data_IF_063697013965
#
_entry.id   IF_063697013965
#
_cell.length_a   1.000
_cell.length_b   1.000
_cell.length_c   1.000
_cell.angle_alpha   90.00
_cell.angle_beta   90.00
_cell.angle_gamma   90.00
#
_symmetry.space_group_name_H-M   'P 1'
#
loop_
_entity.id
_entity.type
_entity.pdbx_description
1 polymer ?
#
# COMPACT_ATOMS: atom_id res chain seq x y z
N UNK A 1 18.89 5.00 2.37
CA UNK A 1 18.58 3.84 3.25
C UNK A 1 17.14 2.96 2.52
N UNK A 2 16.85 1.85 2.20
CA UNK A 2 15.49 1.59 1.98
C UNK A 2 14.91 0.65 2.93
N UNK A 3 13.87 0.46 3.00
CA UNK A 3 12.86 -0.48 4.09
C UNK A 3 11.75 -1.10 3.02
N UNK A 4 11.34 -2.32 3.55
CA UNK A 4 10.71 -3.03 2.57
C UNK A 4 9.44 -3.24 3.88
N UNK A 5 7.81 -2.80 3.04
CA UNK A 5 7.04 -3.23 3.97
C UNK A 5 5.85 -3.83 3.68
N UNK A 6 5.20 -4.75 3.96
CA UNK A 6 4.24 -5.50 3.37
C UNK A 6 2.86 -4.09 3.77
N UNK A 7 2.37 -3.95 2.52
CA UNK A 7 0.96 -3.40 2.72
C UNK A 7 -0.56 -4.37 2.39
N UNK A 8 -1.59 -3.96 3.34
CA UNK A 8 -2.29 -4.59 3.22
C UNK A 8 -3.44 -3.82 2.79
N UNK A 9 -4.22 -3.90 1.70
CA UNK A 9 -5.21 -2.55 0.97
C UNK A 9 -6.57 -3.31 1.27
N UNK A 10 -7.57 -2.74 1.27
CA UNK A 10 -8.92 -2.97 0.90
C UNK A 10 -9.39 -2.59 0.07
N UNK A 11 -9.89 -2.85 -1.31
CA UNK A 11 -11.01 -2.44 -2.24
C UNK A 11 -12.41 -2.95 -2.28
N UNK A 12 -13.16 -2.69 -3.28
CA UNK A 12 -14.56 -3.28 -3.63
C UNK A 12 -14.49 -4.63 -4.15
N UNK A 13 -13.32 -5.24 -4.67
CA UNK A 13 -13.09 -5.96 -5.39
C UNK A 13 -12.62 -7.26 -4.54
N UNK A 14 -11.99 -6.42 -3.07
CA UNK A 14 -11.36 -8.01 -1.96
C UNK A 14 -10.15 -6.69 -1.28
N UNK A 15 -9.23 -7.88 -0.39
CA UNK A 15 -8.31 -7.00 0.58
C UNK A 15 -7.38 -7.94 -0.84
N UNK A 16 -6.37 -7.22 -1.18
CA UNK A 16 -4.93 -7.11 -1.75
C UNK A 16 -4.02 -6.80 -0.76
N UNK A 17 -2.91 -7.31 -0.93
CA UNK A 17 -1.31 -7.34 -0.11
C UNK A 17 -0.06 -7.64 -1.09
N UNK A 18 0.63 -5.91 -1.10
CA UNK A 18 1.42 -5.66 -1.76
C UNK A 18 2.77 -5.14 -1.04
N UNK A 19 3.89 -5.74 -1.48
CA UNK A 19 5.16 -5.61 -0.33
C UNK A 19 5.95 -4.37 -1.38
N UNK A 20 6.27 -3.40 -0.54
CA UNK A 20 6.79 -2.44 -1.24
C UNK A 20 7.89 -1.67 -0.39
N UNK A 21 9.21 -1.62 -1.37
CA UNK A 21 10.27 -1.00 -0.96
C UNK A 21 10.48 0.93 -1.20
N UNK A 22 10.72 1.84 0.14
CA UNK A 22 11.01 2.92 -0.11
C UNK A 22 11.39 3.39 0.80
N UNK A 23 12.40 4.69 1.12
CA UNK A 23 13.04 4.86 1.83
C UNK A 23 12.45 4.90 3.19
N UNK A 24 13.53 4.95 3.98
CA UNK A 24 12.88 4.48 5.58
C UNK A 24 12.47 5.67 6.34
N UNK A 25 12.52 7.02 5.73
CA UNK A 25 11.73 7.89 6.30
C UNK A 25 10.40 8.31 5.30
N UNK A 26 9.81 6.98 4.40
CA UNK A 26 8.48 7.26 3.78
C UNK A 26 7.55 6.74 4.80
N UNK A 27 6.49 7.57 4.67
CA UNK A 27 5.32 7.57 5.82
C UNK A 27 4.55 6.46 5.17
N UNK A 28 3.71 6.15 6.35
CA UNK A 28 3.02 4.88 6.10
C UNK A 28 2.07 5.20 4.89
N UNK A 29 1.22 6.81 5.04
CA UNK A 29 0.53 6.74 3.86
C UNK A 29 1.33 6.85 2.43
N UNK A 30 2.75 7.01 2.36
CA UNK A 30 3.08 6.94 1.15
C UNK A 30 3.20 5.79 0.81
N UNK A 31 3.68 4.50 1.94
CA UNK A 31 3.77 3.03 1.68
C UNK A 31 2.13 2.58 0.39
N UNK A 32 0.92 3.38 1.63
CA UNK A 32 -0.39 2.69 0.77
C UNK A 32 -0.63 3.30 -0.56
N UNK A 33 -0.23 4.69 -0.95
CA UNK A 33 0.04 4.96 -1.72
C UNK A 33 0.57 4.37 -3.08
N UNK A 34 1.85 4.05 -3.11
CA UNK A 34 2.59 3.30 -3.76
C UNK A 34 1.85 1.64 -3.81
N UNK A 35 1.89 1.06 -2.64
CA UNK A 35 1.08 -0.30 -2.90
C UNK A 35 -0.34 -0.21 -3.85
N UNK A 36 -1.08 0.54 -3.65
CA UNK A 36 -2.48 0.96 -4.62
C UNK A 36 -1.85 1.57 -5.86
N UNK A 37 -1.47 1.85 -6.12
CA UNK A 37 -0.70 2.18 -7.50
C UNK A 37 -0.13 1.10 -8.07
N UNK A 38 0.73 0.12 -7.24
CA UNK A 38 1.00 -0.77 -8.09
C UNK A 38 0.35 -2.16 -8.16
N UNK A 39 -0.69 -2.09 -7.10
CA UNK A 39 -2.16 -3.17 -7.03
C UNK A 39 -3.12 -2.86 -7.99
N UNK A 40 -2.94 -1.39 -8.98
CA UNK A 40 -3.63 -0.75 -9.96
C UNK A 40 -5.25 -0.21 -9.47
N UNK A 41 -5.17 -0.37 -8.14
CA UNK A 41 -6.46 0.10 -7.31
C UNK A 41 -6.84 1.68 -7.43
N UNK A 42 -7.89 1.46 -8.41
CA UNK A 42 -8.08 3.13 -8.35
C UNK A 42 -9.02 3.63 -7.01
N UNK A 43 -8.85 5.48 -6.52
CA UNK A 43 -9.06 5.85 -5.71
C UNK A 43 -10.29 5.70 -5.38
N UNK A 44 -11.11 5.38 -6.46
CA UNK A 44 -12.84 5.01 -6.23
C UNK A 44 -13.37 3.84 -5.38
N UNK A 45 -12.36 2.57 -6.08
CA UNK A 45 -12.52 1.66 -5.90
C UNK A 45 -11.76 1.21 -4.24
N UNK A 46 -10.69 2.18 -3.86
CA UNK A 46 -10.07 2.04 -2.58
C UNK A 46 -10.76 2.43 -1.44
N UNK A 47 -10.71 1.45 -0.48
CA UNK A 47 -11.65 1.78 0.97
C UNK A 47 -10.59 2.29 1.97
N UNK A 48 -9.29 1.43 2.46
CA UNK A 48 -8.26 1.49 3.16
C UNK A 48 -6.91 1.20 3.20
N UNK A 49 -6.15 1.38 3.24
CA UNK A 49 -5.09 0.73 3.67
C UNK A 49 -4.29 0.79 4.88
N UNK A 50 -3.66 -0.30 5.25
CA UNK A 50 -2.31 -0.33 6.17
C UNK A 50 -1.47 -1.11 5.96
N UNK A 51 -0.20 -0.44 6.58
CA UNK A 51 1.16 -1.03 6.78
C UNK A 51 1.01 -2.22 7.71
N UNK A 52 1.29 -3.56 7.35
CA UNK A 52 1.16 -4.85 8.44
C UNK A 52 2.43 -5.18 8.81
N UNK A 53 3.53 -4.93 8.05
CA UNK A 53 5.02 -5.70 8.52
C UNK A 53 5.94 -4.00 7.55
#
# INVERSE_FOLDING_TARGET
>A
MSRSATVKLRSDRGTHTEDVEADVTATDAALVDMARRQAGISGTEFKTGEVVA
#
